data_IF_063675507336
#
_entry.id   IF_063675507336
#
_cell.length_a   1.000
_cell.length_b   1.000
_cell.length_c   1.000
_cell.angle_alpha   90.00
_cell.angle_beta   90.00
_cell.angle_gamma   90.00
#
_symmetry.space_group_name_H-M   'P 1'
#
loop_
_entity.id
_entity.type
_entity.pdbx_description
1 polymer ?
#
# COMPACT_ATOMS: atom_id res chain seq x y z
N UNK A 1 -22.90 16.43 -6.57
CA UNK A 1 -22.48 15.75 -5.88
C UNK A 1 -22.18 16.66 -4.43
N UNK A 2 -22.41 15.52 -3.75
CA UNK A 2 -22.56 15.62 -2.26
C UNK A 2 -20.92 15.86 -1.81
N UNK A 3 -20.89 16.86 -1.05
CA UNK A 3 -19.47 17.14 -0.72
C UNK A 3 -19.55 17.03 0.60
N UNK A 4 -19.17 15.44 0.50
CA UNK A 4 -19.13 14.79 2.10
C UNK A 4 -17.89 15.06 3.05
N UNK A 5 -17.76 15.32 3.99
CA UNK A 5 -16.85 15.88 4.61
C UNK A 5 -15.58 14.58 4.80
N UNK A 6 -14.72 14.00 5.12
CA UNK A 6 -14.04 13.18 5.53
C UNK A 6 -14.43 13.07 6.68
N UNK A 7 -14.77 11.87 7.83
CA UNK A 7 -15.03 11.16 9.00
C UNK A 7 -13.60 11.02 9.91
N UNK A 8 -14.26 11.50 11.26
CA UNK A 8 -13.16 11.42 11.95
C UNK A 8 -13.66 9.95 12.90
N UNK A 9 -12.49 9.45 13.27
CA UNK A 9 -12.41 7.88 13.83
C UNK A 9 -13.41 7.77 14.75
N UNK A 10 -13.97 8.35 15.49
CA UNK A 10 -14.99 7.99 16.40
C UNK A 10 -16.49 8.61 15.77
N UNK A 11 -16.74 9.23 14.65
CA UNK A 11 -17.77 9.19 13.44
C UNK A 11 -17.51 7.50 12.84
N UNK A 12 -16.75 6.64 11.90
CA UNK A 12 -16.09 5.71 11.87
C UNK A 12 -16.62 4.64 12.64
N UNK A 13 -16.05 4.63 13.50
CA UNK A 13 -16.19 3.62 14.43
C UNK A 13 -17.69 3.57 14.66
N UNK A 14 -18.89 4.29 15.03
CA UNK A 14 -20.15 4.65 15.28
C UNK A 14 -20.81 4.04 14.03
N UNK A 15 -20.37 4.60 12.92
CA UNK A 15 -21.10 4.04 11.60
C UNK A 15 -20.88 2.84 11.31
N UNK A 16 -19.89 2.39 11.02
CA UNK A 16 -19.22 0.97 11.14
C UNK A 16 -19.56 0.34 12.05
N UNK A 17 -20.67 0.08 12.89
CA UNK A 17 -20.35 -0.86 14.07
C UNK A 17 -19.97 -2.40 13.05
N UNK A 18 -19.57 -2.82 13.78
CA UNK A 18 -18.80 -4.21 13.71
C UNK A 18 -19.14 -4.68 12.67
N UNK A 19 -18.74 -4.59 11.30
CA UNK A 19 -18.93 -5.60 10.31
C UNK A 19 -17.92 -6.73 10.21
N UNK A 20 -18.03 -7.96 11.41
CA UNK A 20 -17.41 -9.04 11.98
C UNK A 20 -17.54 -9.70 10.81
N UNK A 21 -15.54 -10.27 10.60
CA UNK A 21 -15.87 -11.58 9.34
C UNK A 21 -16.95 -12.59 9.46
N UNK A 22 -17.28 -13.65 8.40
CA UNK A 22 -18.14 -14.56 8.80
C UNK A 22 -17.36 -15.86 9.61
N UNK A 23 -17.68 -16.38 10.43
CA UNK A 23 -17.29 -17.41 11.11
C UNK A 23 -16.36 -18.21 10.44
N UNK A 24 -14.91 -18.60 10.96
CA UNK A 24 -14.05 -19.64 9.74
C UNK A 24 -14.50 -21.09 9.24
N UNK A 25 -15.66 -21.51 9.04
CA UNK A 25 -16.55 -22.30 8.57
C UNK A 25 -16.01 -22.58 6.82
N UNK A 26 -15.77 -21.44 6.25
CA UNK A 26 -16.14 -20.77 5.30
C UNK A 26 -14.85 -19.75 4.51
N UNK A 27 -13.38 -20.11 4.99
CA UNK A 27 -12.46 -19.24 4.79
C UNK A 27 -11.72 -20.27 3.13
N UNK A 28 -11.77 -19.81 2.24
CA UNK A 28 -11.55 -20.07 1.12
C UNK A 28 -9.56 -19.37 0.74
N UNK A 29 -8.73 -19.89 1.53
CA UNK A 29 -7.88 -19.23 1.55
C UNK A 29 -7.46 -19.67 -0.13
N UNK A 30 -7.08 -19.09 -0.98
CA UNK A 30 -6.86 -19.31 -2.31
C UNK A 30 -5.18 -18.63 -2.40
N UNK A 31 -4.31 -19.57 -2.05
CA UNK A 31 -2.82 -19.99 -2.54
C UNK A 31 -2.60 -20.17 -3.86
N UNK A 32 -1.79 -19.35 -5.20
CA UNK A 32 -1.75 -19.82 -6.24
C UNK A 32 -0.32 -20.05 -6.09
N UNK A 33 -0.05 -21.41 -6.85
CA UNK A 33 1.33 -21.92 -7.47
C UNK A 33 1.31 -21.80 -8.47
N UNK A 34 2.72 -21.34 -9.18
CA UNK A 34 2.83 -20.90 -10.50
C UNK A 34 3.80 -22.74 -11.08
N UNK A 35 3.13 -23.06 -11.74
CA UNK A 35 4.12 -24.52 -12.42
C UNK A 35 4.18 -24.31 -14.21
N UNK A 36 5.30 -24.78 -13.93
CA UNK A 36 5.58 -24.80 -15.84
C UNK A 36 4.98 -26.03 -16.43
N UNK A 37 4.29 -26.66 -16.84
CA UNK A 37 3.66 -27.51 -16.99
C UNK A 37 4.41 -27.74 -18.54
N UNK A 38 4.45 -28.64 -19.28
CA UNK A 38 4.50 -29.22 -20.61
C UNK A 38 3.16 -29.23 -21.45
N UNK A 39 3.38 -29.92 -22.49
CA UNK A 39 1.66 -29.39 -23.58
C UNK A 39 0.50 -30.10 -22.25
N UNK A 40 0.62 -31.20 -21.20
CA UNK A 40 -0.45 -31.68 -20.37
C UNK A 40 -1.16 -30.96 -19.02
N UNK A 41 -2.06 -30.76 -18.97
CA UNK A 41 -2.43 -30.31 -17.84
C UNK A 41 -1.12 -30.79 -16.59
N UNK A 42 -0.86 -30.25 -15.32
CA UNK A 42 -0.19 -30.96 -14.36
C UNK A 42 -1.26 -31.73 -13.20
N UNK A 43 -0.52 -32.79 -13.15
CA UNK A 43 -1.33 -33.59 -11.85
C UNK A 43 -1.13 -33.13 -10.37
N UNK A 44 -1.75 -32.87 -9.59
CA UNK A 44 -2.04 -32.39 -8.68
C UNK A 44 -2.87 -33.58 -7.29
N UNK A 45 -1.65 -33.73 -6.38
CA UNK A 45 -2.68 -34.66 -5.44
C UNK A 45 -2.51 -33.57 -3.72
N UNK A 46 -3.53 -33.88 -3.40
CA UNK A 46 -3.62 -32.56 -2.22
C UNK A 46 -4.17 -33.40 -0.82
N UNK A 47 -3.06 -33.85 0.20
CA UNK A 47 -3.56 -34.31 1.49
C UNK A 47 -3.44 -33.19 2.61
N UNK A 48 -4.38 -33.74 3.67
CA UNK A 48 -4.10 -33.03 5.15
C UNK A 48 -3.35 -34.36 5.93
N UNK A 49 -2.97 -34.14 6.53
CA UNK A 49 -1.86 -34.46 7.22
C UNK A 49 -2.47 -34.17 9.02
N UNK A 50 -2.56 -34.58 10.22
CA UNK A 50 -2.48 -33.78 11.20
C UNK A 50 -1.26 -33.93 11.82
N UNK A 51 -0.46 -32.81 12.58
CA UNK A 51 1.04 -32.33 12.94
C UNK A 51 0.89 -32.45 14.04
N UNK A 52 -0.43 -31.74 14.89
CA UNK A 52 -0.32 -31.51 16.30
C UNK A 52 -1.41 -31.66 16.93
N UNK A 53 -2.12 -32.61 18.31
CA UNK A 53 -3.10 -31.79 19.07
C UNK A 53 -3.10 -31.22 20.49
N UNK A 54 -3.53 -29.75 20.41
CA UNK A 54 -3.32 -29.03 21.20
C UNK A 54 -4.71 -29.08 22.17
N UNK A 55 -4.72 -28.29 23.29
CA UNK A 55 -6.04 -28.21 24.07
C UNK A 55 -7.16 -27.72 23.51
N UNK A 56 -6.76 -26.76 22.29
CA UNK A 56 -7.94 -26.05 21.77
C UNK A 56 -8.09 -26.53 20.25
N UNK A 57 -7.72 -27.58 20.06
CA UNK A 57 -7.54 -28.14 18.48
C UNK A 57 -6.71 -29.02 17.92
N UNK A 58 -6.84 -29.37 16.51
CA UNK A 58 -5.45 -30.48 16.18
C UNK A 58 -5.16 -29.38 14.76
N UNK A 59 -3.70 -29.20 15.01
CA UNK A 59 -2.77 -28.38 13.85
C UNK A 59 -2.60 -29.40 12.69
N UNK A 60 -3.48 -28.81 11.34
CA UNK A 60 -3.06 -29.53 9.93
C UNK A 60 -1.85 -29.60 9.16
N UNK A 61 -1.47 -30.10 8.36
CA UNK A 61 -0.42 -29.86 7.42
C UNK A 61 -1.45 -29.98 6.35
N UNK A 62 -1.00 -29.23 5.35
CA UNK A 62 -1.82 -29.09 3.75
C UNK A 62 -0.71 -29.54 3.18
N UNK A 63 -0.59 -30.81 2.66
CA UNK A 63 0.64 -31.13 1.42
C UNK A 63 0.11 -31.39 0.04
N UNK A 64 0.79 -30.48 -0.59
CA UNK A 64 0.25 -30.49 -2.37
C UNK A 64 1.82 -31.43 -3.13
N UNK A 65 1.16 -32.16 -3.06
CA UNK A 65 2.18 -33.04 -4.52
C UNK A 65 2.18 -32.88 -6.01
N UNK A 66 2.96 -32.23 -6.60
CA UNK A 66 2.82 -32.34 -8.44
C UNK A 66 3.84 -33.35 -8.78
N UNK A 67 3.27 -34.13 -9.68
CA UNK A 67 4.06 -34.68 -10.62
C UNK A 67 3.84 -34.55 -12.21
N UNK A 68 5.39 -34.63 -12.35
CA UNK A 68 5.74 -33.86 -13.87
C UNK A 68 5.78 -32.18 -13.89
N UNK A 69 5.84 -31.63 -12.98
CA UNK A 69 6.15 -30.48 -13.22
C UNK A 69 7.44 -29.62 -12.70
N UNK A 70 7.84 -28.62 -12.79
CA UNK A 70 8.73 -27.86 -12.44
C UNK A 70 8.04 -27.08 -11.54
N UNK A 71 8.14 -26.94 -10.25
CA UNK A 71 7.34 -26.17 -9.37
C UNK A 71 8.71 -24.91 -8.67
N UNK A 72 8.46 -24.45 -9.92
CA UNK A 72 9.26 -22.87 -9.74
C UNK A 72 8.84 -22.32 -8.16
N UNK A 73 10.23 -22.53 -7.66
CA UNK A 73 9.90 -21.43 -6.22
C UNK A 73 9.78 -20.03 -6.64
N UNK A 74 8.59 -19.33 -6.21
CA UNK A 74 8.46 -17.98 -6.34
C UNK A 74 8.73 -17.24 -7.62
N UNK A 75 7.61 -16.34 -8.00
CA UNK A 75 8.26 -15.34 -8.75
C UNK A 75 9.17 -14.54 -8.48
N UNK A 76 10.20 -15.11 -9.23
CA UNK A 76 11.48 -14.52 -9.15
C UNK A 76 11.43 -12.30 -9.34
N UNK A 77 12.05 -12.02 -8.93
CA UNK A 77 12.08 -10.35 -8.99
C UNK A 77 12.26 -10.29 -10.70
N UNK A 78 11.51 -9.74 -11.19
CA UNK A 78 11.76 -9.15 -12.61
C UNK A 78 11.09 -7.72 -12.72
N UNK A 79 12.23 -7.34 -14.20
CA UNK A 79 12.10 -6.26 -14.81
C UNK A 79 10.58 -6.00 -14.89
N UNK A 80 9.97 -4.73 -14.89
CA UNK A 80 8.53 -4.34 -14.94
C UNK A 80 8.78 -3.18 -16.26
N UNK A 81 7.57 -3.74 -17.12
CA UNK A 81 7.28 -3.42 -18.77
C UNK A 81 6.29 -2.02 -18.28
N UNK A 82 5.89 -1.03 -18.49
CA UNK A 82 5.31 0.05 -18.18
C UNK A 82 4.76 1.07 -19.10
N UNK A 83 3.99 1.93 -18.97
CA UNK A 83 3.57 3.09 -19.44
C UNK A 83 3.34 4.54 -18.76
N UNK A 84 4.32 5.24 -19.24
CA UNK A 84 4.21 6.75 -19.08
C UNK A 84 2.98 7.49 -19.42
N UNK A 85 2.04 8.36 -19.23
CA UNK A 85 0.99 8.93 -19.15
C UNK A 85 1.05 9.99 -19.02
N UNK A 86 0.09 11.04 -19.10
CA UNK A 86 0.11 12.59 -19.09
C UNK A 86 -1.31 12.43 -18.72
N UNK A 87 -1.33 13.34 -17.53
CA UNK A 87 -2.27 13.96 -16.59
C UNK A 87 -3.63 14.32 -17.50
N UNK A 88 -3.66 15.18 -18.85
CA UNK A 88 -4.38 15.52 -19.55
C UNK A 88 -5.39 14.31 -20.46
N UNK A 89 -4.69 13.30 -20.97
CA UNK A 89 -4.78 12.37 -21.90
C UNK A 89 -5.99 11.38 -21.51
N UNK A 90 -6.05 11.34 -20.28
CA UNK A 90 -7.43 10.69 -19.58
C UNK A 90 -8.60 11.17 -19.02
N UNK A 91 -9.76 10.85 -19.45
CA UNK A 91 -10.75 11.36 -19.64
C UNK A 91 -11.62 10.12 -18.76
N UNK A 92 -12.27 10.14 -17.64
CA UNK A 92 -13.54 9.28 -17.24
C UNK A 92 -14.81 10.18 -16.51
N UNK A 93 -15.81 9.00 -16.99
CA UNK A 93 -17.01 9.60 -16.54
C UNK A 93 -16.87 9.57 -14.69
N UNK A 94 -17.55 10.57 -14.35
CA UNK A 94 -17.15 10.60 -12.70
C UNK A 94 -18.04 9.60 -11.86
N UNK A 95 -19.15 9.25 -12.46
CA UNK A 95 -19.97 7.92 -11.99
C UNK A 95 -19.44 6.90 -12.32
N UNK A 96 -18.24 6.82 -13.18
CA UNK A 96 -17.60 5.49 -13.70
C UNK A 96 -16.79 5.66 -12.54
N UNK A 97 -16.14 6.11 -12.42
CA UNK A 97 -14.92 6.93 -11.50
C UNK A 97 -15.22 6.08 -9.90
N UNK A 98 -16.11 6.32 -9.61
CA UNK A 98 -16.49 6.41 -8.46
C UNK A 98 -16.72 5.07 -8.05
N UNK A 99 -17.51 4.09 -8.96
CA UNK A 99 -17.88 2.68 -8.47
C UNK A 99 -16.25 1.86 -9.47
N UNK A 100 -14.75 2.58 -10.02
CA UNK A 100 -13.88 1.84 -10.44
C UNK A 100 -13.14 1.77 -8.78
N UNK A 101 -13.26 2.83 -8.47
CA UNK A 101 -12.11 3.67 -7.48
C UNK A 101 -12.84 2.42 -5.95
N UNK A 102 -14.20 2.52 -5.94
CA UNK A 102 -14.09 1.89 -4.72
C UNK A 102 -13.46 0.78 -4.09
N UNK A 103 -13.50 0.73 -2.61
CA UNK A 103 -12.53 -0.33 -1.61
C UNK A 103 -13.42 -1.91 -1.81
N UNK A 104 -12.59 -2.31 -1.47
CA UNK A 104 -13.22 -3.92 -1.01
C UNK A 104 -12.73 -4.54 0.11
N UNK A 105 -13.35 -5.11 1.10
CA UNK A 105 -13.30 -5.57 2.37
C UNK A 105 -13.57 -7.28 1.57
N UNK A 106 -12.74 -8.51 1.87
CA UNK A 106 -13.07 -9.54 2.01
C UNK A 106 -13.66 -10.26 2.53
N UNK A 107 -14.64 -11.24 2.77
CA UNK A 107 -15.40 -11.95 3.69
C UNK A 107 -14.68 -12.42 4.75
N UNK A 108 -13.16 -12.63 5.08
CA UNK A 108 -12.67 -13.73 5.92
C UNK A 108 -12.10 -12.29 6.55
N UNK A 109 -11.76 -11.12 6.35
CA UNK A 109 -11.18 -9.96 7.27
C UNK A 109 -12.09 -9.08 7.95
N UNK A 110 -11.71 -9.21 9.38
CA UNK A 110 -12.78 -7.96 10.31
C UNK A 110 -12.60 -6.57 10.07
N UNK A 111 -13.58 -5.96 9.94
CA UNK A 111 -13.26 -4.29 9.70
C UNK A 111 -13.08 -3.58 10.98
N UNK A 112 -11.41 -2.97 11.10
CA UNK A 112 -11.51 -2.37 12.45
C UNK A 112 -10.80 -0.22 11.64
N UNK A 113 -11.13 0.28 12.31
CA UNK A 113 -11.00 1.27 11.79
C UNK A 113 -10.05 1.95 13.32
N UNK A 114 -9.30 1.41 14.14
CA UNK A 114 -7.97 1.35 14.64
C UNK A 114 -7.27 0.50 15.53
N UNK A 115 -6.14 0.12 14.80
CA UNK A 115 -5.17 -0.78 14.78
C UNK A 115 -5.57 -1.63 16.04
N UNK A 116 -5.60 -3.17 16.34
CA UNK A 116 -5.99 -3.46 17.33
C UNK A 116 -4.53 -4.16 18.50
N UNK A 117 -3.51 -4.61 17.81
CA UNK A 117 -2.61 -4.51 18.66
C UNK A 117 -1.53 -3.90 18.29
N UNK A 118 -1.74 -2.91 19.47
CA UNK A 118 -0.27 -1.80 19.51
C UNK A 118 1.12 -2.91 19.86
N UNK A 119 2.26 -2.28 19.59
CA UNK A 119 3.27 -2.56 19.98
C UNK A 119 4.40 -2.09 20.08
N UNK A 120 5.32 -2.02 21.63
CA UNK A 120 5.88 -1.41 21.98
C UNK A 120 7.53 -1.44 20.85
N UNK A 121 7.74 0.12 20.49
CA UNK A 121 8.97 -0.10 19.02
C UNK A 121 9.85 0.21 19.97
N UNK A 122 11.20 -0.15 19.10
CA UNK A 122 12.44 0.00 19.50
C UNK A 122 13.13 1.05 18.58
N UNK A 123 14.35 1.48 18.93
CA UNK A 123 14.79 2.63 17.63
C UNK A 123 15.65 1.78 17.47
N UNK A 124 15.73 2.24 15.85
CA UNK A 124 16.97 1.43 14.98
C UNK A 124 18.51 2.42 15.54
N UNK A 125 19.09 1.62 15.61
CA UNK A 125 20.27 2.23 15.62
C UNK A 125 20.88 2.50 14.37
N UNK A 126 20.87 4.03 13.59
CA UNK A 126 21.21 4.26 12.25
C UNK A 126 22.66 4.27 12.47
N UNK A 127 23.13 4.47 11.34
CA UNK A 127 25.01 4.67 11.11
C UNK A 127 24.47 6.13 11.40
N UNK A 128 25.88 6.51 12.30
CA UNK A 128 26.34 8.03 11.91
C UNK A 128 26.20 8.55 10.76
N UNK A 129 24.86 9.13 10.22
CA UNK A 129 25.21 10.42 8.68
C UNK A 129 26.21 11.29 9.15
N UNK A 130 27.14 11.76 7.74
CA UNK A 130 27.51 12.78 7.75
C UNK A 130 26.99 13.79 8.16
N UNK A 131 27.34 14.71 8.86
CA UNK A 131 26.73 16.05 9.13
C UNK A 131 26.07 16.78 8.04
N UNK A 132 26.42 16.52 6.35
CA UNK A 132 26.59 17.53 5.22
C UNK A 132 25.09 16.61 4.56
N UNK A 133 24.62 14.89 5.05
CA UNK A 133 23.53 15.12 4.63
C UNK A 133 22.69 15.36 5.24
N UNK A 134 21.79 16.59 5.06
CA UNK A 134 20.81 16.68 6.17
C UNK A 134 19.36 16.07 5.53
N UNK A 135 19.80 15.07 6.49
CA UNK A 135 18.14 14.25 6.21
C UNK A 135 17.68 14.38 7.37
N UNK A 136 16.39 14.90 6.79
CA UNK A 136 15.42 15.61 7.46
C UNK A 136 14.79 14.81 8.13
N UNK A 137 14.84 14.60 9.73
CA UNK A 137 14.07 13.95 10.52
C UNK A 137 12.86 14.74 10.75
N UNK A 138 11.69 14.56 10.27
CA UNK A 138 10.96 15.94 10.61
C UNK A 138 9.82 15.00 11.68
N UNK A 139 9.85 15.20 12.72
CA UNK A 139 9.29 14.91 14.24
C UNK A 139 8.26 16.47 14.58
N UNK A 140 7.33 16.43 14.45
CA UNK A 140 6.68 17.75 15.09
C UNK A 140 6.07 17.33 16.20
N UNK A 141 7.16 18.30 17.47
CA UNK A 141 6.66 17.61 18.65
C UNK A 141 7.44 16.42 19.86
N UNK A 142 6.05 15.41 19.56
CA UNK A 142 6.36 14.24 20.67
C UNK A 142 5.85 13.53 19.21
N UNK A 143 6.87 12.23 19.17
CA UNK A 143 6.68 11.26 18.41
C UNK A 143 5.39 10.44 18.74
N UNK A 144 4.40 10.35 18.23
CA UNK A 144 3.25 9.30 17.69
C UNK A 144 2.51 8.73 17.30
N UNK A 145 3.66 8.32 16.55
CA UNK A 145 3.63 7.21 14.98
C UNK A 145 3.61 5.93 16.58
N UNK A 146 2.64 5.40 16.24
CA UNK A 146 2.02 4.09 16.86
C UNK A 146 2.32 2.75 16.30
N UNK A 147 3.57 1.85 16.37
CA UNK A 147 3.68 1.00 16.11
C UNK A 147 2.77 -0.46 16.13
N UNK A 148 1.98 -0.75 15.71
CA UNK A 148 1.17 -2.04 15.41
C UNK A 148 1.44 -3.32 14.79
N UNK A 149 0.52 -4.52 14.98
CA UNK A 149 0.32 -5.60 14.22
C UNK A 149 -0.86 -5.87 14.12
N UNK A 150 -1.28 -6.02 12.83
CA UNK A 150 -2.84 -6.45 12.77
C UNK A 150 -3.22 -6.75 11.13
N UNK A 151 -3.68 -7.70 11.05
CA UNK A 151 -4.29 -8.55 9.78
C UNK A 151 -5.32 -8.20 8.88
N UNK A 152 -6.42 -7.33 10.38
CA UNK A 152 -7.49 -6.75 9.70
C UNK A 152 -7.33 -5.98 8.41
N UNK A 153 -8.72 -5.47 8.27
CA UNK A 153 -8.93 -4.52 6.77
C UNK A 153 -9.09 -3.13 7.93
N UNK A 154 -8.21 -1.72 7.52
CA UNK A 154 -7.85 -2.03 6.27
C UNK A 154 -6.53 -1.96 6.79
N UNK A 155 -6.07 -2.40 7.66
CA UNK A 155 -4.12 -2.81 8.35
C UNK A 155 -3.76 -3.65 7.00
N UNK A 156 -4.53 -4.30 6.59
CA UNK A 156 -4.25 -5.72 5.51
C UNK A 156 -3.86 -5.28 4.25
N UNK A 157 -3.74 -3.85 4.43
CA UNK A 157 -3.89 -3.14 2.61
C UNK A 157 -2.33 -2.35 2.21
N UNK A 158 -1.89 -2.04 3.83
CA UNK A 158 -0.44 -1.57 3.81
C UNK A 158 0.57 -2.14 4.00
N UNK A 159 2.19 -2.68 3.06
CA UNK A 159 2.86 -3.27 2.93
C UNK A 159 4.18 -2.57 2.76
N UNK A 160 5.12 -3.17 3.04
CA UNK A 160 6.55 -3.16 2.74
C UNK A 160 7.17 -3.16 1.65
N UNK A 161 7.55 -1.81 1.26
CA UNK A 161 7.98 -1.77 -0.76
C UNK A 161 9.58 -2.06 -0.63
N UNK A 162 9.94 -3.00 -1.73
CA UNK A 162 11.43 -3.36 -1.95
C UNK A 162 12.16 -3.17 -3.22
N UNK A 163 12.96 -2.56 -3.10
CA UNK A 163 13.22 -2.21 -4.89
C UNK A 163 15.00 -2.51 -4.37
N UNK A 164 15.73 -2.60 -5.71
CA UNK A 164 17.43 -2.38 -5.95
C UNK A 164 17.80 -0.82 -5.32
N UNK A 165 16.77 0.49 -5.00
CA UNK A 165 17.54 1.43 -4.44
C UNK A 165 16.76 1.13 -2.68
N UNK A 166 16.60 0.93 -2.27
CA UNK A 166 15.93 0.30 -0.90
C UNK A 166 14.72 -0.16 -0.63
N UNK A 167 13.89 0.09 0.48
CA UNK A 167 12.37 -0.34 0.91
C UNK A 167 11.63 1.10 1.11
N UNK A 168 10.32 1.05 0.72
CA UNK A 168 9.27 2.33 1.19
C UNK A 168 8.38 1.50 1.47
N UNK A 169 6.91 2.19 1.49
CA UNK A 169 5.81 1.68 2.19
C UNK A 169 4.61 1.95 0.47
N UNK A 170 3.56 1.10 0.51
CA UNK A 170 3.02 0.91 -0.27
C UNK A 170 1.16 0.97 0.16
N UNK A 171 0.78 0.54 -0.18
CA UNK A 171 -0.57 0.41 -0.55
C UNK A 171 -1.60 -0.35 -1.33
N UNK A 172 -2.31 -1.68 -1.41
CA UNK A 172 -2.95 -2.25 -2.00
C UNK A 172 -4.41 -1.06 -2.67
N UNK A 173 -4.73 -0.75 -4.00
CA UNK A 173 -5.33 -0.13 -4.45
C UNK A 173 -6.15 -0.87 -5.52
N UNK A 174 -6.27 -1.79 -5.77
CA UNK A 174 -6.92 -2.77 -6.62
C UNK A 174 -6.82 -3.96 -6.33
N UNK A 175 -7.32 -5.00 -7.10
CA UNK A 175 -6.92 -6.41 -6.69
C UNK A 175 -6.01 -6.93 -7.44
N UNK A 176 -5.05 -6.21 -7.59
CA UNK A 176 -3.47 -6.48 -8.42
C UNK A 176 -2.50 -5.05 -8.44
N UNK A 177 -3.19 -4.16 -7.84
CA UNK A 177 -3.19 -3.08 -7.68
C UNK A 177 -2.25 -2.33 -6.65
N UNK A 178 -0.70 -2.27 -6.72
CA UNK A 178 0.33 -1.43 -6.09
C UNK A 178 -0.09 0.31 -5.96
N UNK A 179 -0.06 0.89 -5.37
CA UNK A 179 -0.01 2.12 -5.15
C UNK A 179 1.29 2.70 -4.27
N UNK A 180 2.46 3.10 -4.45
CA UNK A 180 3.76 3.73 -3.93
C UNK A 180 4.41 5.05 -4.64
N UNK A 181 5.71 5.52 -4.36
CA UNK A 181 6.12 6.77 -4.93
C UNK A 181 6.85 6.47 -6.08
N UNK A 182 6.79 7.30 -6.86
CA UNK A 182 8.20 6.93 -8.08
C UNK A 182 9.32 7.19 -7.59
N UNK A 183 10.22 7.65 -6.60
CA UNK A 183 11.29 7.85 -5.82
C UNK A 183 11.82 6.53 -4.99
N UNK A 184 10.92 5.69 -4.85
CA UNK A 184 11.49 4.59 -4.28
C UNK A 184 11.52 3.64 -5.56
N UNK A 185 11.18 3.45 -6.72
CA UNK A 185 11.80 2.53 -7.87
C UNK A 185 12.83 3.35 -8.53
N UNK A 186 13.34 1.75 -8.74
CA UNK A 186 14.77 1.91 -9.71
C UNK A 186 14.22 1.95 -11.42
N UNK A 187 14.75 3.23 -11.92
CA UNK A 187 14.10 3.85 -12.88
C UNK A 187 15.37 3.39 -14.10
N UNK A 188 16.54 2.71 -13.50
CA UNK A 188 17.55 2.09 -14.41
C UNK A 188 17.11 0.66 -14.87
N UNK A 189 16.67 0.71 -15.65
CA UNK A 189 15.90 -0.33 -16.55
C UNK A 189 16.92 -0.72 -18.13
N UNK A 190 16.96 -1.47 -19.16
CA UNK A 190 17.58 -2.03 -20.38
C UNK A 190 16.58 -1.58 -21.62
N UNK A 191 16.74 -1.74 -22.40
CA UNK A 191 16.12 -1.38 -23.52
C UNK A 191 14.46 -1.99 -23.54
N UNK A 192 13.59 -1.55 -23.84
CA UNK A 192 12.04 -2.85 -23.31
C UNK A 192 11.91 -3.01 -22.04
N UNK A 193 12.14 -2.48 -21.06
CA UNK A 193 11.70 -2.48 -19.63
C UNK A 193 11.45 -1.37 -19.69
N UNK A 194 10.63 -0.44 -18.52
CA UNK A 194 10.57 0.79 -17.69
C UNK A 194 10.88 0.82 -16.47
N UNK A 195 11.23 -0.07 -15.88
CA UNK A 195 11.40 -0.03 -14.33
C UNK A 195 12.50 -1.58 -14.16
N UNK A 196 13.34 -1.40 -12.72
CA UNK A 196 13.67 -2.82 -12.15
C UNK A 196 12.51 -3.22 -11.66
N UNK A 197 12.99 -4.26 -10.50
CA UNK A 197 12.19 -5.21 -9.98
C UNK A 197 11.05 -4.29 -8.51
N UNK A 198 9.98 -4.53 -8.14
CA UNK A 198 9.15 -4.07 -7.14
C UNK A 198 9.16 -5.36 -6.18
N UNK A 199 9.37 -5.55 -5.45
CA UNK A 199 8.63 -7.05 -4.35
C UNK A 199 7.75 -5.93 -3.44
N UNK A 200 6.19 -6.28 -3.01
CA UNK A 200 5.44 -6.14 -2.40
C UNK A 200 5.08 -7.06 -1.23
N UNK A 201 5.02 -6.59 0.17
CA UNK A 201 4.58 -7.39 0.97
C UNK A 201 3.48 -7.01 2.17
N UNK A 202 2.77 -7.39 2.06
CA UNK A 202 1.67 -6.31 3.02
C UNK A 202 1.26 -6.97 4.53
N UNK A 203 1.32 -6.10 5.39
CA UNK A 203 1.35 -6.61 6.82
C UNK A 203 2.36 -6.97 7.17
N UNK A 204 3.79 -7.17 6.70
CA UNK A 204 5.05 -7.12 6.56
C UNK A 204 5.18 -7.22 8.40
N UNK A 205 5.89 -8.12 9.15
CA UNK A 205 5.91 -7.63 10.20
C UNK A 205 7.45 -8.82 10.63
N UNK A 206 8.24 -8.03 11.25
CA UNK A 206 9.83 -8.90 11.74
C UNK A 206 9.68 -10.17 10.97
N UNK A 207 9.72 -10.54 9.69
CA UNK A 207 9.84 -11.34 8.67
C UNK A 207 8.81 -12.14 8.58
N UNK A 208 7.58 -11.79 9.32
CA UNK A 208 6.42 -12.46 8.78
C UNK A 208 5.74 -11.85 7.62
N UNK A 209 4.84 -13.15 6.53
CA UNK A 209 4.35 -12.51 5.50
C UNK A 209 3.50 -12.88 5.17
N UNK A 210 1.87 -12.50 6.29
CA UNK A 210 0.80 -13.26 6.33
C UNK A 210 -0.16 -13.42 5.26
N UNK A 211 0.18 -12.81 4.18
CA UNK A 211 -0.60 -12.45 2.95
C UNK A 211 0.56 -13.09 1.53
N UNK A 212 1.86 -13.65 2.06
CA UNK A 212 2.58 -13.67 1.02
C UNK A 212 3.22 -12.51 0.51
N UNK A 213 3.80 -12.63 -0.83
CA UNK A 213 4.53 -11.57 -0.96
C UNK A 213 4.33 -11.58 -2.67
N UNK A 214 4.30 -10.27 -3.58
CA UNK A 214 3.79 -10.45 -5.29
C UNK A 214 4.87 -9.41 -5.73
N UNK A 215 5.10 -9.34 -7.30
CA UNK A 215 6.56 -8.41 -7.42
C UNK A 215 5.65 -8.33 -8.56
N UNK A 216 5.81 -6.77 -8.70
CA UNK A 216 5.82 -5.97 -10.27
C UNK A 216 5.96 -6.26 -11.39
N UNK A 217 5.06 -6.37 -12.10
CA UNK A 217 5.33 -7.13 -13.56
C UNK A 217 4.69 -5.55 -14.53
N UNK A 218 4.12 -5.01 -14.67
CA UNK A 218 4.02 -3.24 -15.11
C UNK A 218 3.66 -2.47 -14.33
N UNK A 219 4.17 -1.32 -14.98
CA UNK A 219 4.30 0.30 -13.74
C UNK A 219 3.15 1.35 -14.80
N UNK A 220 2.73 2.09 -14.26
CA UNK A 220 2.37 3.14 -14.42
C UNK A 220 2.81 4.47 -13.94
N UNK A 221 2.41 5.53 -14.33
CA UNK A 221 3.89 6.90 -13.82
C UNK A 221 3.31 8.15 -14.98
N UNK A 222 3.21 9.24 -14.47
CA UNK A 222 3.63 10.15 -15.14
C UNK A 222 4.68 10.81 -15.26
N UNK A 223 5.48 10.80 -14.25
CA UNK A 223 6.82 11.70 -14.38
C UNK A 223 7.83 10.19 -13.14
N UNK A 224 9.06 10.27 -13.91
CA UNK A 224 9.81 9.61 -13.08
C UNK A 224 11.04 10.24 -12.39
N UNK A 225 11.11 9.77 -11.35
CA UNK A 225 12.25 10.73 -10.51
C UNK A 225 13.56 10.45 -11.06
N UNK A 226 14.32 11.81 -11.39
CA UNK A 226 15.46 11.82 -11.84
C UNK A 226 16.63 11.07 -11.57
N UNK A 227 16.87 10.88 -10.04
CA UNK A 227 18.03 10.42 -9.23
C UNK A 227 18.92 11.46 -8.76
N UNK A 228 18.68 12.24 -8.84
CA UNK A 228 19.16 13.68 -7.98
C UNK A 228 19.39 13.83 -6.86
N UNK A 229 18.51 12.66 -6.19
CA UNK A 229 18.41 12.77 -4.60
C UNK A 229 17.42 13.94 -3.84
N UNK A 230 16.59 14.59 -4.64
CA UNK A 230 15.97 15.15 -4.21
C UNK A 230 14.17 15.12 -4.68
N UNK A 231 13.02 15.45 -4.27
CA UNK A 231 11.94 15.29 -4.62
C UNK A 231 11.62 17.45 -4.65
N UNK A 232 11.70 17.34 -6.30
CA UNK A 232 11.18 18.94 -6.66
C UNK A 232 10.68 19.71 -7.87
N UNK A 233 9.84 20.12 -7.83
CA UNK A 233 9.21 20.76 -8.84
C UNK A 233 8.11 20.03 -9.48
N UNK A 234 7.90 19.56 -10.67
CA UNK A 234 7.09 18.57 -11.36
C UNK A 234 6.67 17.39 -10.68
N UNK A 235 7.96 16.48 -10.09
CA UNK A 235 8.35 15.52 -8.73
C UNK A 235 7.17 15.36 -7.92
N UNK A 236 7.51 16.57 -7.14
CA UNK A 236 6.38 16.94 -5.90
C UNK A 236 5.22 16.92 -6.53
N UNK A 237 4.39 16.97 -7.08
CA UNK A 237 3.01 16.68 -8.13
C UNK A 237 2.40 15.76 -8.32
N UNK A 238 3.89 14.65 -8.52
CA UNK A 238 3.71 13.19 -9.48
C UNK A 238 4.36 11.79 -8.79
N UNK A 239 5.00 12.26 -7.67
CA UNK A 239 5.91 11.36 -7.08
C UNK A 239 4.88 10.35 -6.44
N UNK A 240 4.28 9.61 -7.48
CA UNK A 240 3.16 8.24 -7.35
C UNK A 240 3.26 7.63 -8.66
N UNK A 241 3.75 6.28 -8.59
CA UNK A 241 3.14 4.82 -9.64
C UNK A 241 2.13 3.94 -8.79
N UNK A 242 0.97 3.32 -10.17
CA UNK A 242 0.65 2.48 -10.09
C UNK A 242 1.50 0.95 -10.17
N UNK A 243 2.05 0.20 -9.49
CA UNK A 243 3.04 -1.06 -10.07
C UNK A 243 1.09 -2.52 -9.61
N UNK A 244 1.24 -2.77 -11.45
CA UNK A 244 0.79 -4.27 -11.30
C UNK A 244 1.29 -5.30 -11.01
N UNK A 245 0.83 -6.02 -9.91
CA UNK A 245 1.32 -7.01 -9.19
C UNK A 245 1.37 -8.18 -10.23
N UNK A 246 2.07 -9.43 -10.05
CA UNK A 246 1.87 -10.77 -10.66
C UNK A 246 0.61 -11.36 -9.79
N UNK A 247 0.36 -10.96 -8.41
CA UNK A 247 -0.39 -11.96 -8.14
C UNK A 247 -1.82 -11.08 -7.82
N UNK A 248 -3.41 -11.32 -7.90
CA UNK A 248 -4.29 -10.68 -7.36
C UNK A 248 -4.23 -10.07 -5.73
N UNK A 249 -3.41 -10.27 -5.08
CA UNK A 249 -2.92 -10.14 -3.77
C UNK A 249 -4.38 -9.38 -3.09
N UNK A 250 -4.97 -8.27 -3.47
CA UNK A 250 -5.80 -7.28 -2.79
C UNK A 250 -7.18 -8.56 -2.99
N UNK A 251 -7.67 -10.03 -2.93
CA UNK A 251 -8.18 -10.83 -2.52
C UNK A 251 -8.27 -11.17 -1.51
N UNK A 252 -7.04 -11.50 -1.21
CA UNK A 252 -6.88 -11.97 0.42
C UNK A 252 -6.56 -10.24 1.31
N UNK A 253 -6.01 -9.10 0.78
CA UNK A 253 -5.90 -8.49 1.64
C UNK A 253 -6.93 -7.53 1.58
N UNK A 254 -7.68 -7.49 1.25
CA UNK A 254 -8.79 -6.07 0.30
C UNK A 254 -7.86 -5.47 -0.12
N UNK A 255 -8.55 -3.91 -0.34
CA UNK A 255 -7.98 -2.50 -1.23
C UNK A 255 -8.65 -1.78 -0.63
N UNK A 256 -7.67 -0.70 -0.72
CA UNK A 256 -8.33 0.96 -0.18
C UNK A 256 -8.82 1.22 -1.54
N UNK A 257 -9.95 2.42 -1.28
CA UNK A 257 -10.05 2.87 -2.36
C UNK A 257 -9.39 3.85 -2.65
N UNK A 258 -9.71 4.64 -3.58
CA UNK A 258 -8.82 5.78 -4.34
C UNK A 258 -9.80 7.32 -4.52
N UNK A 259 -9.89 8.23 -4.10
CA UNK A 259 -10.33 9.59 -3.95
C UNK A 259 -9.42 10.68 -4.68
N UNK A 260 -10.01 11.86 -5.24
CA UNK A 260 -9.40 12.90 -4.98
C UNK A 260 -9.07 13.89 -3.55
N UNK A 261 -8.50 14.60 -3.65
CA UNK A 261 -8.73 15.42 -2.47
C UNK A 261 -8.83 17.12 -3.07
N UNK A 262 -9.81 17.30 -2.02
CA UNK A 262 -10.55 18.51 -2.23
C UNK A 262 -10.56 19.77 -0.86
N UNK A 263 -9.98 20.70 -1.43
CA UNK A 263 -9.52 21.79 -0.84
C UNK A 263 -10.80 22.52 0.22
N UNK A 264 -12.03 22.09 0.10
CA UNK A 264 -12.66 22.27 1.26
C UNK A 264 -12.27 21.73 2.42
N UNK A 265 -11.89 20.29 2.07
CA UNK A 265 -11.13 19.48 3.10
C UNK A 265 -9.95 20.07 4.02
N UNK A 266 -9.35 21.27 3.57
CA UNK A 266 -7.92 21.63 4.47
C UNK A 266 -8.24 22.12 5.57
N UNK A 267 -7.31 21.61 6.55
CA UNK A 267 -7.09 21.84 7.85
C UNK A 267 -8.29 21.01 8.61
N UNK A 268 -8.73 20.29 7.88
CA UNK A 268 -9.46 19.16 8.49
C UNK A 268 -8.83 17.81 9.74
N UNK A 269 -9.19 18.21 10.87
CA UNK A 269 -8.24 16.96 11.62
C UNK A 269 -8.61 15.43 11.48
N UNK A 270 -8.42 14.68 10.40
CA UNK A 270 -8.75 13.32 10.22
C UNK A 270 -8.31 12.56 9.33
N UNK A 271 -7.21 13.13 8.81
CA UNK A 271 -6.20 12.01 8.21
C UNK A 271 -5.71 11.19 9.08
N UNK A 272 -5.15 9.99 8.31
CA UNK A 272 -4.77 8.83 8.66
C UNK A 272 -3.60 8.62 7.79
N UNK A 273 -2.38 7.72 8.22
CA UNK A 273 -1.35 7.42 7.82
C UNK A 273 -0.77 6.40 7.97
N UNK A 274 -0.08 5.57 6.94
CA UNK A 274 0.40 4.38 7.40
C UNK A 274 1.77 3.95 6.87
N UNK A 275 3.03 3.09 7.03
CA UNK A 275 4.43 3.07 6.63
C UNK A 275 5.08 2.65 7.36
N UNK A 276 6.43 1.87 6.93
CA UNK A 276 7.65 1.16 7.56
C UNK A 276 8.98 2.25 7.53
N UNK A 277 8.71 2.79 8.87
CA UNK A 277 9.75 3.90 8.91
C UNK A 277 11.34 3.21 9.14
N UNK A 278 12.47 3.59 9.32
CA UNK A 278 13.35 2.87 9.41
C UNK A 278 14.20 3.38 10.70
N UNK A 279 13.97 4.40 11.19
CA UNK A 279 14.47 4.53 12.50
C UNK A 279 13.26 4.19 13.45
N UNK A 280 12.36 3.05 13.10
CA UNK A 280 11.60 2.39 14.26
C UNK A 280 11.52 1.44 13.86
N UNK A 281 12.11 0.07 14.36
CA UNK A 281 12.35 -0.97 14.55
C UNK A 281 12.57 -1.68 13.11
N UNK A 282 13.38 -0.94 12.68
CA UNK A 282 14.80 -1.15 11.15
C UNK A 282 13.71 -1.10 10.13
N UNK A 283 12.48 -0.51 10.13
CA UNK A 283 11.68 -0.57 8.84
C UNK A 283 10.71 -2.23 8.38
N UNK A 284 11.22 -2.40 9.75
CA UNK A 284 10.19 -3.53 9.70
C UNK A 284 9.06 -4.34 10.43
N UNK A 285 8.65 -2.95 10.44
CA UNK A 285 7.19 -3.27 11.41
C UNK A 285 6.40 -1.28 10.73
N UNK A 286 4.85 -1.90 10.66
CA UNK A 286 4.31 -0.33 10.55
C UNK A 286 4.11 0.06 11.39
N UNK A 287 3.72 1.75 11.44
CA UNK A 287 3.20 2.78 12.04
C UNK A 287 2.23 2.64 11.89
N UNK A 288 1.08 3.65 12.50
CA UNK A 288 -0.29 4.34 12.28
C UNK A 288 -0.29 5.61 13.13
N UNK A 289 -0.27 6.57 12.03
CA UNK A 289 -0.63 7.90 12.74
C UNK A 289 -2.09 8.70 12.22
N UNK A 290 -2.77 9.09 13.18
CA UNK A 290 -3.84 9.83 12.95
C UNK A 290 -4.68 10.43 14.57
N UNK A 291 -5.54 11.40 14.69
CA UNK A 291 -5.24 12.24 12.77
C UNK A 291 -4.70 13.31 13.17
N UNK A 292 -4.26 13.41 11.73
CA UNK A 292 -3.43 15.04 11.49
C UNK A 292 -4.70 15.59 10.29
N UNK A 293 -3.80 16.95 10.03
CA UNK A 293 -4.15 17.85 9.03
C UNK A 293 -3.34 17.67 7.71
N UNK A 294 -4.31 17.54 6.45
CA UNK A 294 -3.74 17.81 5.32
C UNK A 294 -3.99 18.86 4.63
N UNK A 295 -3.19 19.94 3.97
CA UNK A 295 -3.62 21.04 3.35
C UNK A 295 -3.11 21.08 1.78
N UNK A 296 -3.70 21.15 1.06
CA UNK A 296 -3.76 21.11 -0.19
C UNK A 296 -2.47 22.68 -0.62
N UNK A 297 -2.03 22.85 -1.62
CA UNK A 297 -0.95 23.44 -2.16
C UNK A 297 -1.17 24.04 -3.51
N UNK A 298 -2.49 23.70 -4.15
CA UNK A 298 -2.73 23.99 -5.42
C UNK A 298 -3.91 23.60 -5.79
N UNK A 299 -4.63 24.35 -6.93
CA UNK A 299 -5.90 24.02 -7.50
C UNK A 299 -6.61 23.03 -7.61
N UNK A 300 -5.70 21.89 -8.02
CA UNK A 300 -5.30 20.22 -8.01
C UNK A 300 -4.90 19.52 -6.61
N UNK A 301 -4.54 19.92 -6.04
CA UNK A 301 -4.17 19.81 -4.40
C UNK A 301 -3.07 18.22 -5.15
N UNK A 302 -2.37 18.62 -6.34
CA UNK A 302 -1.06 17.60 -6.16
C UNK A 302 -0.26 17.48 -5.41
N UNK A 303 0.34 18.58 -4.63
CA UNK A 303 1.31 18.65 -3.62
C UNK A 303 0.59 18.97 -2.17
N UNK A 304 0.59 18.70 -1.65
CA UNK A 304 -0.02 18.37 0.18
C UNK A 304 0.76 18.39 1.20
N UNK A 305 0.83 19.33 2.05
CA UNK A 305 1.52 19.77 3.39
C UNK A 305 0.75 19.36 4.41
N UNK A 306 1.77 18.51 5.52
CA UNK A 306 1.30 17.51 6.76
C UNK A 306 2.07 18.02 7.67
N UNK A 307 2.17 17.77 8.63
CA UNK A 307 2.73 17.75 9.90
C UNK A 307 2.77 16.63 11.19
N UNK A 308 2.46 15.32 10.13
CA UNK A 308 2.20 13.72 10.76
C UNK A 308 3.73 13.61 10.50
N UNK A 309 4.27 12.68 11.86
CA UNK A 309 5.77 12.66 12.09
C UNK A 309 6.16 11.53 10.98
N UNK A 310 7.50 11.52 9.87
CA UNK A 310 7.28 10.67 9.11
C UNK A 310 8.92 10.68 9.52
N UNK A 311 9.10 9.25 8.69
CA UNK A 311 10.87 9.43 8.43
C UNK A 311 10.64 8.43 7.26
N UNK A 312 11.98 7.85 6.10
CA UNK A 312 12.74 7.72 5.49
C UNK A 312 12.21 6.00 5.67
N UNK A 313 11.49 5.37 4.24
CA UNK A 313 10.51 4.26 4.76
C UNK A 313 9.34 4.29 4.75
N UNK A 314 8.52 5.90 5.15
CA UNK A 314 7.25 5.77 4.97
C UNK A 314 6.97 5.87 3.56
N UNK A 315 7.82 6.66 2.97
CA UNK A 315 7.81 6.92 1.34
C UNK A 315 6.52 5.76 0.82
N UNK A 316 5.66 6.70 0.31
CA UNK A 316 4.40 5.53 -0.62
C UNK A 316 3.28 5.05 0.65
N UNK A 317 3.60 4.98 1.64
CA UNK A 317 2.64 5.29 2.41
C UNK A 317 1.44 5.54 2.29
N UNK A 318 0.14 5.24 2.48
CA UNK A 318 -1.11 6.28 1.56
C UNK A 318 -1.41 7.36 2.99
N UNK A 319 -2.16 8.67 2.19
CA UNK A 319 -2.42 9.43 2.98
C UNK A 319 -3.97 8.78 3.20
N UNK A 320 -5.16 8.92 4.03
CA UNK A 320 -6.53 7.99 3.64
C UNK A 320 -7.03 8.69 4.89
N UNK A 321 -8.52 9.08 4.43
CA UNK A 321 -9.64 8.90 5.23
C UNK A 321 -10.78 8.24 4.95
N UNK A 322 -12.21 8.30 5.75
CA UNK A 322 -13.39 7.43 5.84
C UNK A 322 -14.21 8.40 5.17
N UNK A 323 -15.15 7.97 4.11
CA UNK A 323 -16.55 8.77 4.09
C UNK A 323 -17.82 7.72 4.86
N UNK A 324 -18.65 8.44 4.63
CA UNK A 324 -20.17 7.85 5.19
C UNK A 324 -20.27 7.16 3.67
N UNK A 325 -20.99 6.11 3.80
CA UNK A 325 -21.46 4.97 2.72
C UNK A 325 -20.31 4.54 1.84
N UNK A 326 -19.11 4.46 2.38
CA UNK A 326 -18.06 4.28 0.92
C UNK A 326 -17.49 2.56 2.37
N UNK A 327 -16.96 1.70 1.24
CA UNK A 327 -17.13 0.32 1.85
C UNK A 327 -15.88 0.44 2.94
N UNK A 328 -15.10 1.34 2.37
CA UNK A 328 -13.98 1.71 3.46
C UNK A 328 -13.46 2.43 3.26
N UNK A 329 -11.66 3.20 3.62
CA UNK A 329 -11.18 4.00 3.78
C UNK A 329 -10.63 4.10 2.00
N UNK A 330 -10.49 5.42 1.68
CA UNK A 330 -9.99 5.91 0.40
C UNK A 330 -8.47 6.32 0.29
N UNK A 331 -7.41 6.05 0.03
CA UNK A 331 -6.24 7.33 -0.36
C UNK A 331 -6.79 7.99 -1.26
N UNK A 332 -6.55 9.17 -0.82
CA UNK A 332 -6.15 10.78 -1.74
C UNK A 332 -4.44 10.86 -2.01
N UNK A 333 -3.71 10.71 -1.57
CA UNK A 333 -1.98 10.85 -1.45
C UNK A 333 -1.35 10.07 -1.48
N UNK A 334 0.07 9.96 -1.38
CA UNK A 334 0.90 8.79 -0.74
C UNK A 334 2.06 10.18 0.15
N UNK A 335 3.13 9.69 0.98
CA UNK A 335 3.89 10.23 1.28
C UNK A 335 5.12 10.44 0.43
N UNK A 336 5.38 11.36 0.20
CA UNK A 336 6.17 11.87 -1.26
C UNK A 336 7.67 12.43 0.12
N UNK A 337 8.12 13.45 0.73
CA UNK A 337 8.77 14.06 0.78
C UNK A 337 8.78 14.65 2.14
N UNK A 338 10.17 15.07 2.92
CA UNK A 338 9.84 16.02 4.24
C UNK A 338 10.97 17.43 4.04
N UNK A 339 10.96 18.02 4.62
CA UNK A 339 11.70 19.20 5.08
C UNK A 339 11.69 19.68 6.31
N UNK A 340 12.58 20.75 6.64
CA UNK A 340 12.32 21.32 8.20
C UNK A 340 11.38 21.55 8.72
N UNK A 341 10.09 22.81 7.46
CA UNK A 341 8.37 23.10 8.42
C UNK A 341 7.77 22.25 8.02
N UNK A 342 7.74 21.57 6.82
CA UNK A 342 6.71 20.46 6.77
C UNK A 342 6.90 18.97 6.43
N UNK A 343 5.83 18.12 6.02
CA UNK A 343 6.25 16.78 5.10
C UNK A 343 5.43 17.58 3.92
N UNK A 344 5.50 16.51 2.79
CA UNK A 344 4.49 16.30 1.47
C UNK A 344 3.80 15.23 0.81
N UNK A 345 2.90 15.15 0.51
CA UNK A 345 2.37 14.54 0.02
C UNK A 345 1.82 14.31 -1.23
N UNK A 346 2.34 13.69 -1.90
CA UNK A 346 1.41 13.79 -3.71
C UNK A 346 0.50 12.84 -4.08
N UNK A 347 -0.81 13.46 -4.47
CA UNK A 347 -1.70 13.20 -4.69
C UNK A 347 -2.78 13.60 -5.85
N UNK A 348 -3.87 14.11 -5.67
CA UNK A 348 -4.65 14.91 -6.34
C UNK A 348 -5.73 14.15 -7.37
N UNK A 349 -6.47 14.45 -8.50
CA UNK A 349 -6.94 13.75 -9.16
C UNK A 349 -6.33 13.38 -10.57
N UNK A 350 -5.15 13.71 -10.64
CA UNK A 350 -4.41 12.89 -11.35
C UNK A 350 -3.82 11.24 -10.84
N UNK A 351 -3.49 11.56 -9.43
CA UNK A 351 -3.67 10.19 -8.51
C UNK A 351 -4.73 9.25 -9.23
N UNK A 352 -5.75 9.34 -8.75
CA UNK A 352 -7.03 9.43 -8.73
C UNK A 352 -7.30 8.48 -9.86
N UNK A 353 -6.73 8.97 -11.04
CA UNK A 353 -6.94 8.83 -12.57
C UNK A 353 -5.81 7.83 -13.46
N UNK A 354 -4.79 8.14 -12.52
CA UNK A 354 -3.86 6.99 -12.71
C UNK A 354 -4.56 5.33 -12.28
N UNK A 355 -4.55 5.45 -10.98
CA UNK A 355 -5.06 4.52 -10.54
C UNK A 355 -6.24 4.02 -11.11
N UNK A 356 -7.18 4.62 -11.89
CA UNK A 356 -8.62 4.25 -13.09
C UNK A 356 -8.05 3.34 -14.06
N UNK A 357 -6.76 4.42 -14.75
CA UNK A 357 -5.91 3.25 -15.85
C UNK A 357 -5.88 2.38 -15.58
N UNK A 358 -4.84 1.79 -14.48
CA UNK A 358 -3.85 0.78 -14.12
C UNK A 358 -5.48 -0.27 -14.21
N UNK A 359 -5.82 0.11 -13.09
CA UNK A 359 -7.41 -0.82 -12.74
C UNK A 359 -8.40 -1.31 -14.18
N UNK A 360 -8.38 -0.45 -14.95
CA UNK A 360 -9.09 -0.59 -16.55
C UNK A 360 -8.37 -1.37 -17.01
N UNK A 361 -7.21 -1.26 -17.75
CA UNK A 361 -6.06 -2.09 -18.21
C UNK A 361 -6.07 -3.81 -17.35
N UNK A 362 -6.12 -3.54 -16.36
CA UNK A 362 -5.39 -5.14 -15.80
C UNK A 362 -6.87 -5.35 -14.35
N UNK A 363 -7.91 -5.58 -15.08
CA UNK A 363 -8.53 -6.10 -13.91
C UNK A 363 -8.77 -7.08 -13.35
#
# INVERSE_FOLDING_TARGET
MTNENPMTIEQVERSFRARKARKPGSITRTQRYFVHGGNEPPVVHTRVEPIRRGKEGVDYEIVIETKGVDVRERARPQMMRGQGLRPNDMRFDEAELERLLEGYIPDHLDFNPKPQKRVKPFRTILPKIPRDRNVATTLFGTDDRMVFQDTNYPWSTVGLVETNRGSGSGVVIGPRHLLTVSHVIDWTAPAGFAADWVRFTPSYFDGDAPFGESYGVHIYWYVKEDGDGFISGTETDFDYVVVVLDHRIGESTGWMGARHYNDDWDSLNVWSHMGYPGDLNSGQRPIFISPFKLDGTDDDAQDMLHKADVFPGQSGGPMFAWWDGDVGPRAVAVQSYQNASNNGASGGRSLRNLVAQARTDFA
#
